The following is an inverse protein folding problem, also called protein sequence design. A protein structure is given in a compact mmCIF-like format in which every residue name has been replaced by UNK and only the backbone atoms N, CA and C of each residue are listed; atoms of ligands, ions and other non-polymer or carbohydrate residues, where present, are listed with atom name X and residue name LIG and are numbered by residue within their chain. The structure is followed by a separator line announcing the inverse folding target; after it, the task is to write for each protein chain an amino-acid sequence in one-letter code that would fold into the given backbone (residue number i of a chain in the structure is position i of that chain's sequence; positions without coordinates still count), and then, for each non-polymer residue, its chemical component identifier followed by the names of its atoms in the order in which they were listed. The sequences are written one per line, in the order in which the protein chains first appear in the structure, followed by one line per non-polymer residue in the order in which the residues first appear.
data_IF_785435969331
#
_entry.id   IF_785435969331
#
_cell.length_a   1.000
_cell.length_b   1.000
_cell.length_c   1.000
_cell.angle_alpha   90.00
_cell.angle_beta   90.00
_cell.angle_gamma   90.00
#
_symmetry.space_group_name_H-M   'P 1'
#
loop_
_entity.id
_entity.type
_entity.pdbx_description
1 polymer ?
#
# COMPACT_ATOMS: atom_id res chain seq x y z
N UNK A 1 20.09 13.05 -1.18
CA UNK A 1 18.50 12.65 -0.62
C UNK A 1 18.68 12.25 0.28
N UNK A 2 17.72 13.15 1.52
CA UNK A 2 17.60 12.06 2.58
C UNK A 2 16.78 11.38 2.90
N UNK A 3 16.53 9.92 3.27
CA UNK A 3 15.88 9.14 3.14
C UNK A 3 15.22 8.95 4.66
N UNK A 4 13.90 8.65 5.24
CA UNK A 4 13.35 9.11 5.85
C UNK A 4 12.46 7.51 6.52
N UNK A 5 13.17 6.84 6.70
CA UNK A 5 12.43 5.71 7.11
C UNK A 5 11.65 5.56 8.03
N UNK A 6 10.34 5.06 7.68
CA UNK A 6 9.03 4.87 8.72
C UNK A 6 9.55 3.75 9.35
N UNK A 7 9.30 3.49 10.51
CA UNK A 7 9.05 2.54 11.86
C UNK A 7 8.10 2.21 12.41
N UNK A 8 7.09 1.15 12.58
CA UNK A 8 6.44 1.12 13.77
C UNK A 8 6.81 0.31 15.01
N UNK A 9 6.30 0.42 15.98
CA UNK A 9 6.62 0.02 17.59
C UNK A 9 5.33 -0.33 17.81
N UNK A 10 5.36 -0.82 19.16
CA UNK A 10 3.92 -1.46 19.75
C UNK A 10 3.92 0.09 20.82
N UNK A 11 3.94 1.27 20.47
CA UNK A 11 3.81 2.65 21.13
C UNK A 11 3.15 3.52 19.70
N UNK A 12 3.31 3.51 18.15
CA UNK A 12 3.19 4.53 17.34
C UNK A 12 3.60 3.94 16.27
N UNK A 13 3.75 4.76 15.71
CA UNK A 13 5.13 5.28 13.91
C UNK A 13 5.62 6.42 14.31
N UNK A 14 7.70 5.80 14.79
CA UNK A 14 8.59 6.64 14.42
C UNK A 14 8.85 6.86 12.90
N UNK A 15 9.25 8.18 12.78
CA UNK A 15 10.32 8.78 11.77
C UNK A 15 11.39 8.99 11.61
N UNK A 16 12.34 8.45 11.19
CA UNK A 16 13.69 8.49 11.39
C UNK A 16 14.50 9.75 10.39
N UNK A 17 15.10 10.26 10.45
CA UNK A 17 16.25 10.88 9.57
C UNK A 17 17.49 10.08 9.76
N UNK A 18 18.09 10.28 8.64
CA UNK A 18 19.53 9.70 8.68
C UNK A 18 20.48 10.86 8.04
N UNK A 19 21.15 12.10 8.94
CA UNK A 19 21.71 13.08 8.74
C UNK A 19 23.16 12.09 8.08
N UNK A 20 23.68 13.29 7.52
CA UNK A 20 24.84 13.08 6.49
C UNK A 20 26.28 12.78 8.08
N UNK A 21 26.48 11.49 7.67
CA UNK A 21 27.52 10.43 8.73
C UNK A 21 26.37 9.29 9.24
N UNK A 22 25.85 9.02 8.80
CA UNK A 22 25.28 7.60 9.13
C UNK A 22 24.65 7.90 10.16
N UNK A 23 24.55 9.08 11.02
CA UNK A 23 23.90 9.12 12.45
C UNK A 23 22.32 9.17 11.83
N UNK A 24 21.42 8.06 12.87
CA UNK A 24 20.10 7.96 12.87
C UNK A 24 19.25 8.52 14.19
N UNK A 25 18.31 9.43 13.64
CA UNK A 25 17.54 10.22 14.85
C UNK A 25 16.18 10.33 14.45
N UNK A 26 15.43 9.86 16.09
CA UNK A 26 14.06 10.31 15.72
C UNK A 26 13.92 12.12 15.43
N UNK A 27 12.81 11.59 14.15
CA UNK A 27 12.37 13.02 14.11
C UNK A 27 11.25 13.17 14.10
N UNK A 28 10.09 12.31 14.16
CA UNK A 28 9.11 12.32 14.74
C UNK A 28 8.57 11.26 15.07
N UNK A 29 7.65 11.11 16.22
CA UNK A 29 6.71 9.75 16.95
C UNK A 29 5.32 10.18 16.61
N UNK A 30 4.44 9.33 15.90
CA UNK A 30 3.17 9.79 15.99
C UNK A 30 2.61 8.40 17.14
N UNK A 31 1.62 8.76 17.99
CA UNK A 31 1.06 7.73 18.79
C UNK A 31 0.02 7.42 18.44
N UNK A 32 -0.10 5.48 18.54
CA UNK A 32 -1.32 4.70 17.62
C UNK A 32 -1.72 4.20 19.18
N UNK A 33 -2.21 4.52 19.91
CA UNK A 33 -3.17 3.66 21.38
C UNK A 33 -3.78 2.83 20.87
N UNK A 34 -4.36 2.54 20.18
CA UNK A 34 -5.90 1.85 19.92
C UNK A 34 -5.27 0.89 18.41
N UNK A 35 -4.72 1.47 17.45
CA UNK A 35 -3.97 0.56 16.34
C UNK A 35 -2.74 0.06 16.13
N UNK A 36 -3.39 -1.17 16.10
CA UNK A 36 -1.38 -1.89 15.95
C UNK A 36 -0.80 -1.52 14.01
N UNK A 37 0.26 -0.78 14.13
CA UNK A 37 0.57 -0.43 12.89
C UNK A 37 0.70 -1.92 11.93
N UNK A 38 0.57 -2.24 10.98
CA UNK A 38 1.24 -2.87 9.87
C UNK A 38 2.01 -1.85 9.14
N UNK A 39 2.79 -2.61 8.11
CA UNK A 39 3.65 -1.68 7.63
C UNK A 39 3.27 -0.38 6.63
N UNK A 40 4.08 0.36 6.91
CA UNK A 40 3.23 1.98 6.21
C UNK A 40 3.35 2.21 4.68
N UNK A 41 2.79 3.27 4.29
CA UNK A 41 3.37 3.30 2.85
C UNK A 41 3.39 5.36 3.03
N UNK A 42 4.13 6.17 1.94
CA UNK A 42 4.18 6.90 1.83
C UNK A 42 3.88 7.55 0.90
N UNK A 43 2.56 8.19 0.37
CA UNK A 43 2.17 9.20 -1.06
C UNK A 43 1.87 10.17 -0.59
N UNK A 44 2.36 11.26 -1.41
CA UNK A 44 1.73 12.68 -1.89
C UNK A 44 1.58 13.50 -0.39
N UNK A 45 2.76 13.11 0.73
CA UNK A 45 2.47 14.06 1.54
C UNK A 45 1.73 13.48 2.71
N UNK A 46 1.32 12.31 2.55
CA UNK A 46 0.41 11.57 3.75
C UNK A 46 1.17 9.98 3.57
N UNK A 47 1.11 9.52 5.08
CA UNK A 47 1.47 8.22 5.43
C UNK A 47 0.01 7.25 5.60
N UNK A 48 -0.07 6.24 4.51
CA UNK A 48 -1.22 5.02 4.93
C UNK A 48 -0.81 4.35 6.08
N UNK A 49 -1.27 4.28 7.07
CA UNK A 49 -0.83 3.20 7.56
C UNK A 49 -2.24 2.14 8.33
N UNK A 50 -1.83 0.66 7.46
CA UNK A 50 -2.89 -0.33 7.68
C UNK A 50 -2.82 -0.56 9.27
N UNK A 51 -4.25 -1.52 9.85
CA UNK A 51 -4.21 -1.89 11.01
C UNK A 51 -4.00 -3.35 10.78
N UNK A 52 -3.06 -3.63 11.41
CA UNK A 52 -2.70 -4.89 11.52
C UNK A 52 -3.60 -6.28 11.57
N UNK A 53 -4.67 -6.02 12.74
CA UNK A 53 -5.71 -6.98 12.99
C UNK A 53 -7.30 -6.40 12.64
N UNK A 54 -7.33 -5.49 12.10
CA UNK A 54 -8.42 -5.01 11.37
C UNK A 54 -8.67 -4.06 9.82
N UNK A 55 -10.13 -3.79 9.45
CA UNK A 55 -10.34 -3.69 8.21
C UNK A 55 -10.24 -2.00 7.93
N UNK A 56 -9.22 -1.42 8.78
CA UNK A 56 -9.25 0.30 9.04
C UNK A 56 -8.08 0.18 8.40
N UNK A 57 -7.55 1.45 7.98
CA UNK A 57 -6.23 2.02 7.62
C UNK A 57 -6.61 3.56 8.50
N UNK A 58 -5.12 4.09 8.51
CA UNK A 58 -5.20 5.44 8.99
C UNK A 58 -4.19 6.14 7.70
N UNK A 59 -4.89 7.86 7.48
CA UNK A 59 -4.73 8.29 6.49
C UNK A 59 -3.81 9.49 7.40
N UNK A 60 -2.81 9.88 7.36
CA UNK A 60 -2.68 11.07 8.27
C UNK A 60 -1.45 11.75 7.35
N UNK A 61 -1.41 13.35 7.75
CA UNK A 61 -0.10 13.86 7.43
C UNK A 61 1.52 13.62 7.89
N UNK A 62 2.26 13.34 6.97
CA UNK A 62 3.38 13.29 7.15
C UNK A 62 4.12 14.40 8.33
N UNK A 63 3.36 15.34 8.84
CA UNK A 63 3.73 16.17 9.45
C UNK A 63 2.32 15.92 11.26
N UNK A 64 2.01 15.33 10.79
CA UNK A 64 0.73 14.87 11.87
C UNK A 64 1.77 14.08 13.16
N UNK A 65 1.32 14.71 14.37
CA UNK A 65 1.61 14.12 15.83
C UNK A 65 0.77 12.88 16.19
N UNK A 66 -0.11 12.98 15.90
CA UNK A 66 -0.82 11.73 16.36
C UNK A 66 -2.14 11.60 15.54
N UNK A 67 -2.86 9.95 15.23
CA UNK A 67 -3.91 9.98 14.69
C UNK A 67 -5.16 10.38 15.66
N UNK A 68 -6.30 11.25 14.36
CA UNK A 68 -7.55 11.22 15.11
C UNK A 68 -8.70 9.86 14.57
N UNK A 69 -10.06 10.46 14.73
CA UNK A 69 -10.73 9.56 14.20
C UNK A 69 -11.17 10.19 13.01
N UNK A 70 -10.72 11.36 11.85
CA UNK A 70 -11.18 11.33 10.89
C UNK A 70 -9.87 10.80 9.57
N UNK A 71 -8.68 10.39 10.40
CA UNK A 71 -7.90 10.01 9.80
C UNK A 71 -8.11 8.59 9.80
N UNK A 72 -9.16 7.98 10.31
CA UNK A 72 -9.54 6.18 10.12
C UNK A 72 -10.46 6.32 9.04
N UNK A 73 -10.00 5.65 8.19
CA UNK A 73 -10.78 4.86 6.71
C UNK A 73 -10.94 3.18 6.83
N UNK A 74 -12.46 3.17 7.09
CA UNK A 74 -12.69 1.38 7.15
C UNK A 74 -13.03 1.26 5.97
N UNK A 75 -12.80 -0.06 5.54
CA UNK A 75 -13.24 -0.69 4.50
C UNK A 75 -14.86 -1.43 4.64
N UNK A 76 -15.87 -0.99 3.90
CA UNK A 76 -16.89 -2.01 3.84
C UNK A 76 -17.36 -3.01 3.58
N UNK A 77 -15.87 -3.90 3.33
CA UNK A 77 -16.34 -5.76 2.93
C UNK A 77 -17.13 -6.23 3.59
N UNK A 78 -18.46 -7.09 3.54
CA UNK A 78 -18.70 -8.06 3.90
C UNK A 78 -17.51 -9.62 5.23
N UNK A 79 -16.51 -9.14 4.92
CA UNK A 79 -15.64 -10.45 5.55
C UNK A 79 -14.61 -9.71 6.28
N UNK A 80 -14.73 -9.96 7.69
CA UNK A 80 -13.62 -9.68 8.69
C UNK A 80 -12.38 -9.75 7.55
N UNK A 81 -11.39 -8.55 7.19
CA UNK A 81 -9.90 -8.48 6.82
C UNK A 81 -8.68 -7.74 7.66
N UNK A 82 -7.93 -8.72 7.69
CA UNK A 82 -6.78 -7.17 8.75
C UNK A 82 -5.46 -7.08 7.76
N UNK A 83 -5.22 -6.09 7.55
CA UNK A 83 -3.93 -4.94 6.85
C UNK A 83 -2.73 -5.43 7.59
N UNK A 84 -1.90 -6.25 6.42
CA UNK A 84 -0.11 -6.32 6.82
C UNK A 84 0.01 -5.16 6.21
N UNK A 85 0.25 -4.53 5.15
CA UNK A 85 1.39 -3.93 4.76
C UNK A 85 0.41 -2.98 3.68
N UNK A 86 0.48 -1.57 3.37
CA UNK A 86 0.73 -0.96 2.67
C UNK A 86 1.41 -0.57 1.56
N UNK A 87 1.72 -0.23 0.44
CA UNK A 87 2.28 -0.27 -1.01
C UNK A 87 1.96 1.14 -1.88
N UNK A 88 3.05 1.75 -2.16
CA UNK A 88 2.78 2.63 -3.17
C UNK A 88 2.44 2.47 -4.45
N UNK A 89 1.73 2.84 -5.40
CA UNK A 89 0.97 2.46 -6.70
C UNK A 89 1.44 3.29 -7.68
N UNK A 90 0.91 4.38 -8.16
CA UNK A 90 0.98 5.35 -8.57
C UNK A 90 -0.30 6.00 -8.06
N UNK A 91 0.21 7.42 -8.81
CA UNK A 91 -0.42 9.27 -8.41
C UNK A 91 -0.85 9.15 -6.41
N UNK A 92 -2.28 8.77 -6.42
CA UNK A 92 -2.36 8.99 -5.11
C UNK A 92 -3.27 7.85 -4.36
N UNK A 93 -2.61 6.29 -5.30
CA UNK A 93 -2.82 5.04 -4.95
C UNK A 93 -2.09 4.52 -4.15
N UNK A 94 -2.88 3.15 -3.29
CA UNK A 94 -1.76 2.29 -2.70
C UNK A 94 -2.65 0.94 -2.57
N UNK A 95 -2.16 -0.21 -2.32
CA UNK A 95 -2.44 -1.45 -2.89
C UNK A 95 -2.30 -1.61 -0.82
N UNK A 96 -3.08 -2.46 -0.47
CA UNK A 96 -3.36 -2.78 1.07
C UNK A 96 -2.89 -4.25 0.90
N UNK A 97 -2.27 -4.92 1.24
CA UNK A 97 -2.25 -6.64 0.93
C UNK A 97 -3.04 -7.09 2.52
N UNK A 98 -3.70 -8.52 2.55
CA UNK A 98 -4.39 -8.72 3.79
C UNK A 98 -3.56 -9.99 4.64
N UNK A 99 -3.02 -10.32 5.25
CA UNK A 99 -2.75 -11.63 6.37
C UNK A 99 -3.05 -12.80 5.19
N UNK A 100 -4.16 -13.02 4.49
CA UNK A 100 -4.77 -14.29 3.88
C UNK A 100 -4.02 -14.14 2.26
N UNK A 101 -3.64 -12.89 1.97
CA UNK A 101 -3.28 -12.58 0.91
C UNK A 101 -3.80 -11.83 0.33
N UNK A 102 -5.13 -10.85 0.41
CA UNK A 102 -5.99 -10.72 -0.37
C UNK A 102 -5.15 -8.89 -0.72
N UNK A 103 -5.22 -8.38 -2.25
CA UNK A 103 -5.09 -7.42 -1.97
C UNK A 103 -6.18 -6.46 -2.33
N UNK A 104 -6.39 -4.82 -1.83
CA UNK A 104 -7.15 -3.98 -1.85
C UNK A 104 -7.34 -2.75 -2.42
N UNK A 105 -7.40 -1.97 -3.26
CA UNK A 105 -7.08 -0.59 -3.36
C UNK A 105 -7.44 0.49 -2.68
N UNK A 106 -6.97 1.36 -2.07
CA UNK A 106 -6.95 2.87 -1.46
C UNK A 106 -6.53 4.05 -2.39
N UNK A 107 -7.09 4.88 -2.61
CA UNK A 107 -7.30 6.25 -3.27
C UNK A 107 -6.92 7.14 -2.11
N UNK A 108 -6.25 8.14 -2.03
CA UNK A 108 -5.88 9.55 -1.13
C UNK A 108 -7.74 10.14 -1.70
N UNK A 109 -7.98 10.79 -2.78
CA UNK A 109 -8.92 11.39 -3.25
C UNK A 109 -10.58 10.65 -3.26
N UNK A 110 -10.50 9.16 -3.85
CA UNK A 110 -11.47 8.23 -3.99
C UNK A 110 -11.81 7.44 -2.82
N UNK A 111 -11.07 7.02 -1.84
CA UNK A 111 -11.02 6.25 -0.83
C UNK A 111 -11.25 4.76 -1.16
N UNK A 112 -11.69 3.50 -0.88
CA UNK A 112 -11.53 2.11 -1.28
C UNK A 112 -12.36 2.30 -2.21
N UNK A 113 -11.96 1.34 -2.96
CA UNK A 113 -12.18 1.46 -5.10
C UNK A 113 -12.24 0.07 -5.26
N UNK A 114 -12.70 -0.33 -6.11
CA UNK A 114 -12.60 -1.74 -7.03
C UNK A 114 -11.52 -1.28 -8.21
N UNK A 115 -10.01 -1.68 -7.92
CA UNK A 115 -8.91 -1.42 -8.81
C UNK A 115 -8.07 -2.09 -8.84
N UNK A 116 -7.72 -2.48 -9.62
CA UNK A 116 -8.18 -2.96 -11.23
C UNK A 116 -9.48 -4.23 -10.53
N UNK A 117 -9.69 -4.80 -9.26
CA UNK A 117 -10.58 -5.85 -9.52
C UNK A 117 -12.13 -5.42 -8.58
N UNK A 118 -12.73 -6.37 -9.10
CA UNK A 118 -14.17 -5.75 -8.08
C UNK A 118 -14.45 -5.87 -6.97
N UNK A 119 -13.36 -6.97 -6.40
CA UNK A 119 -13.46 -7.73 -5.18
C UNK A 119 -11.95 -7.80 -4.69
N UNK A 120 -11.75 -8.38 -3.71
CA UNK A 120 -10.26 -8.09 -3.18
C UNK A 120 -9.70 -9.40 -3.93
N UNK A 121 -8.67 -9.11 -4.17
CA UNK A 121 -8.19 -11.02 -5.27
C UNK A 121 -6.83 -11.27 -3.83
N UNK A 122 -6.77 -12.19 -4.11
CA UNK A 122 -6.41 -13.62 -2.99
C UNK A 122 -4.98 -13.89 -4.20
N UNK A 123 -4.05 -13.79 -3.52
CA UNK A 123 -2.67 -14.70 -3.92
C UNK A 123 -2.46 -15.71 -3.69
N UNK A 124 -1.86 -16.84 -4.68
CA UNK A 124 -1.95 -18.04 -4.39
C UNK A 124 -0.25 -18.48 -4.25
N UNK A 125 0.08 -18.68 -2.69
CA UNK A 125 1.45 -18.45 -2.51
C UNK A 125 1.70 -19.65 -3.38
N UNK A 126 1.44 -20.66 -3.64
CA UNK A 126 1.68 -22.58 -3.83
C UNK A 126 2.16 -22.03 -5.26
N UNK A 127 1.19 -21.18 -6.32
CA UNK A 127 1.47 -21.25 -7.26
C UNK A 127 2.87 -19.79 -7.41
N UNK A 128 3.02 -19.14 -6.80
CA UNK A 128 3.55 -17.77 -6.97
C UNK A 128 5.05 -17.88 -6.53
N UNK A 129 5.53 -19.12 -5.13
CA UNK A 129 5.93 -19.47 -4.69
C UNK A 129 7.12 -20.37 -5.62
N UNK A 130 6.69 -20.67 -6.77
CA UNK A 130 7.19 -21.89 -8.08
C UNK A 130 8.28 -20.71 -8.87
N UNK A 131 8.23 -18.76 -9.10
CA UNK A 131 8.70 -18.61 -9.69
C UNK A 131 10.16 -17.87 -10.15
N UNK A 132 11.09 -18.73 -10.23
CA UNK A 132 12.33 -18.41 -10.16
C UNK A 132 12.49 -17.60 -11.79
N UNK A 133 12.68 -16.44 -11.79
CA UNK A 133 12.59 -15.60 -12.38
C UNK A 133 12.24 -15.70 -14.00
N UNK A 134 11.31 -14.76 -14.09
CA UNK A 134 10.24 -14.67 -15.60
C UNK A 134 9.09 -14.03 -15.02
N UNK A 135 8.46 -13.22 -15.64
CA UNK A 135 7.71 -12.13 -15.37
C UNK A 135 5.97 -13.04 -14.94
N UNK A 136 5.97 -13.50 -14.07
CA UNK A 136 4.61 -12.94 -13.06
C UNK A 136 2.99 -12.66 -13.49
N UNK A 137 2.41 -13.67 -13.36
CA UNK A 137 0.78 -13.20 -13.36
C UNK A 137 0.85 -11.74 -14.02
N UNK A 138 0.27 -11.43 -15.34
CA UNK A 138 0.29 -10.38 -16.00
C UNK A 138 -1.45 -10.16 -15.74
N UNK A 139 -1.69 -9.11 -14.95
CA UNK A 139 -3.36 -8.64 -14.67
C UNK A 139 -3.45 -7.77 -15.63
N UNK A 140 -4.70 -7.59 -16.47
CA UNK A 140 -4.72 -7.04 -17.43
C UNK A 140 -6.17 -6.48 -16.98
N UNK A 141 -7.07 -4.90 -16.73
CA UNK A 141 -8.01 -4.85 -16.56
C UNK A 141 -8.48 -5.40 -18.10
N UNK A 142 -9.81 -5.54 -18.02
CA UNK A 142 -11.04 -5.68 -18.83
C UNK A 142 -11.39 -4.43 -19.35
N UNK A 143 -11.07 -3.80 -20.15
CA UNK A 143 -11.10 -2.26 -20.66
C UNK A 143 -12.61 -2.65 -21.99
N UNK A 144 -13.62 -2.98 -21.95
CA UNK A 144 -14.50 -2.98 -23.09
C UNK A 144 -14.92 -1.28 -23.66
N UNK A 145 -14.20 -0.75 -23.03
CA UNK A 145 -14.47 0.91 -23.13
C UNK A 145 -13.14 1.75 -23.12
N UNK A 146 -12.73 2.16 -24.00
CA UNK A 146 -11.59 3.30 -24.82
C UNK A 146 -10.54 3.52 -23.77
N UNK A 147 -9.48 3.06 -24.65
CA UNK A 147 -8.23 3.21 -23.17
C UNK A 147 -7.87 4.74 -22.90
N UNK A 148 -8.08 4.86 -21.67
CA UNK A 148 -7.28 6.24 -21.02
C UNK A 148 -6.15 5.81 -20.91
N UNK A 149 -4.80 7.01 -21.80
CA UNK A 149 -3.31 6.80 -20.88
C UNK A 149 -3.20 6.39 -19.25
N UNK A 150 -2.63 5.51 -19.13
CA UNK A 150 -2.86 4.98 -17.57
C UNK A 150 -2.11 3.32 -17.36
N UNK A 151 -1.33 3.12 -16.27
CA UNK A 151 -1.21 1.71 -15.66
C UNK A 151 -2.26 0.77 -15.92
N UNK A 152 -2.67 0.20 -17.25
CA UNK A 152 -3.54 -0.83 -17.45
C UNK A 152 -3.54 -2.30 -17.01
N UNK A 153 -2.11 -2.54 -16.54
CA UNK A 153 -1.49 -4.24 -16.12
C UNK A 153 -0.48 -3.65 -14.53
N UNK A 154 -0.41 -4.67 -14.38
CA UNK A 154 0.77 -4.85 -13.15
C UNK A 154 1.12 -6.57 -13.04
N UNK A 155 2.27 -6.49 -12.29
CA UNK A 155 2.85 -7.59 -11.80
C UNK A 155 3.08 -7.71 -10.23
N UNK A 156 3.63 -8.90 -9.63
CA UNK A 156 3.84 -9.43 -8.32
C UNK A 156 5.00 -9.75 -8.68
N UNK A 157 6.94 -9.15 -7.86
CA UNK A 157 7.75 -10.05 -7.48
C UNK A 157 7.67 -10.75 -7.14
N UNK A 158 9.00 -11.40 -6.59
CA UNK A 158 9.39 -12.94 -6.09
C UNK A 158 8.97 -12.24 -4.50
N UNK A 159 9.39 -11.48 -3.96
CA UNK A 159 8.85 -10.49 -2.79
C UNK A 159 7.01 -10.17 -2.17
N UNK A 160 6.43 -10.68 -3.19
CA UNK A 160 5.20 -10.06 -3.34
C UNK A 160 4.80 -8.96 -3.34
N UNK A 161 5.84 -7.67 -4.01
CA UNK A 161 5.46 -6.13 -4.17
C UNK A 161 4.56 -6.26 -5.80
N UNK A 162 3.81 -5.12 -5.59
CA UNK A 162 3.32 -4.95 -6.87
C UNK A 162 3.68 -4.01 -7.77
N UNK A 163 4.54 -4.49 -8.92
CA UNK A 163 4.83 -3.62 -9.62
C UNK A 163 3.86 -3.30 -11.01
N UNK A 164 3.63 -2.18 -11.04
CA UNK A 164 2.60 -0.95 -12.47
C UNK A 164 3.30 -1.90 -13.41
N UNK A 165 2.93 -2.03 -14.47
CA UNK A 165 2.87 -2.38 -15.74
C UNK A 165 2.37 -0.84 -16.80
N UNK A 166 2.66 0.09 -17.32
CA UNK A 166 2.29 0.67 -18.12
C UNK A 166 2.32 0.14 -19.65
N UNK A 167 1.27 -0.14 -20.05
CA UNK A 167 1.28 -0.97 -21.17
C UNK A 167 1.26 -0.08 -22.58
N UNK A 168 1.34 0.95 -22.14
CA UNK A 168 1.53 1.96 -23.72
C UNK A 168 3.70 2.24 -23.49
N UNK A 169 4.21 2.17 -22.29
CA UNK A 169 5.23 2.41 -22.66
C UNK A 169 6.24 0.84 -22.77
N UNK A 170 5.12 -0.44 -22.57
CA UNK A 170 5.35 -1.62 -22.62
C UNK A 170 5.54 -1.99 -24.33
N UNK A 171 4.18 -1.64 -25.20
CA UNK A 171 3.59 -2.39 -26.22
C UNK A 171 3.38 -1.14 -26.90
N UNK A 172 3.43 0.25 -26.95
CA UNK A 172 3.71 1.29 -28.17
C UNK A 172 2.18 1.59 -27.58
N UNK A 173 1.62 3.08 -28.43
CA UNK A 173 0.45 2.70 -29.29
C UNK A 173 -0.42 1.95 -29.95
#
# INVERSE_FOLDING_TARGET
MTVSPLKSDGAGLAKLTIATGNKLSLSQHIALPDFTPGKPSVVNNKIIIPQAWGNQIAVIDDTATAVTADNLKTHSFHRPFSFILAQHWHDDVVFLTTHDGNIVAYSISEGFFPFPFTEPMKLNRAQDKKIVINPIQLFVRDYSQSYQPGYSAWALNSEHLIIPLDLMEIFGP
#
